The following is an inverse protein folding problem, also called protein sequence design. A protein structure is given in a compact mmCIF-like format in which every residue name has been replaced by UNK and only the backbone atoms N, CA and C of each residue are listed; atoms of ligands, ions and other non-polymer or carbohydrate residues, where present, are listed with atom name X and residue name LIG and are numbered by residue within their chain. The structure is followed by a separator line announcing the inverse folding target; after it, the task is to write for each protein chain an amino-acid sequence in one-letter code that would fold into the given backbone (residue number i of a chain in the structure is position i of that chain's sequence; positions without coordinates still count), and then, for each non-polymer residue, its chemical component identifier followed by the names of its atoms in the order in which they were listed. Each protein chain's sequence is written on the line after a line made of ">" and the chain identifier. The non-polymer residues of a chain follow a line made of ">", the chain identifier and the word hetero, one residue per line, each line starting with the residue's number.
data_IF_528950221947
#
_entry.id   IF_528950221947
#
_cell.length_a   1.000
_cell.length_b   1.000
_cell.length_c   1.000
_cell.angle_alpha   90.00
_cell.angle_beta   90.00
_cell.angle_gamma   90.00
#
_symmetry.space_group_name_H-M   'P 1'
#
loop_
_entity.id
_entity.type
_entity.pdbx_description
1 polymer ?
#
# COMPACT_ATOMS: atom_id res chain seq x y z
N UNK A 1 -5.04 14.46 21.50
CA UNK A 1 -6.17 15.12 20.89
C UNK A 1 -5.10 14.80 19.47
N UNK A 2 -6.45 14.15 18.35
CA UNK A 2 -6.53 13.67 16.88
C UNK A 2 -6.57 15.52 16.12
N UNK A 3 -5.85 15.68 15.81
CA UNK A 3 -5.98 17.00 14.89
C UNK A 3 -6.74 16.62 13.70
N UNK A 4 -7.42 15.42 12.92
CA UNK A 4 -7.80 14.78 11.65
C UNK A 4 -9.60 14.83 11.93
N UNK A 5 -9.57 15.10 10.79
CA UNK A 5 -10.99 14.76 10.35
C UNK A 5 -11.53 14.03 9.50
N UNK A 6 -12.80 13.40 9.33
CA UNK A 6 -13.18 12.46 8.35
C UNK A 6 -13.00 13.28 6.76
N UNK A 7 -12.78 12.35 6.44
CA UNK A 7 -12.76 12.66 4.67
C UNK A 7 -13.59 11.13 3.85
N UNK A 8 -14.59 11.68 3.16
CA UNK A 8 -15.99 11.18 2.72
C UNK A 8 -15.26 11.55 1.11
N UNK A 9 -15.60 10.53 0.31
CA UNK A 9 -15.42 10.76 -1.49
C UNK A 9 -16.52 9.32 -1.51
N UNK A 10 -17.72 10.26 -2.39
CA UNK A 10 -19.04 9.04 -2.74
C UNK A 10 -19.07 9.32 -3.84
N UNK A 11 -19.27 7.79 -4.55
CA UNK A 11 -19.40 7.87 -5.85
C UNK A 11 -18.91 8.78 -6.67
N UNK A 12 -17.39 8.61 -6.55
CA UNK A 12 -16.61 9.35 -7.28
C UNK A 12 -16.02 9.07 -9.07
N UNK A 13 -16.81 9.61 -9.90
CA UNK A 13 -16.35 9.43 -11.21
C UNK A 13 -15.53 10.34 -12.10
N UNK A 14 -14.05 9.86 -12.85
CA UNK A 14 -13.75 10.83 -13.38
C UNK A 14 -13.71 10.29 -14.89
N UNK A 15 -13.88 10.95 -16.05
CA UNK A 15 -13.56 10.36 -17.26
C UNK A 15 -12.71 11.25 -18.41
N UNK A 16 -11.82 10.93 -18.57
CA UNK A 16 -10.85 11.69 -19.83
C UNK A 16 -11.00 11.13 -21.11
N UNK A 17 -11.98 11.71 -21.98
CA UNK A 17 -12.39 11.63 -23.42
C UNK A 17 -12.83 9.84 -23.17
N UNK A 18 -12.34 8.88 -23.93
CA UNK A 18 -13.17 7.35 -23.50
C UNK A 18 -12.69 6.83 -22.19
N UNK A 19 -11.50 7.20 -21.88
CA UNK A 19 -11.03 6.80 -20.64
C UNK A 19 -11.86 7.07 -19.23
N UNK A 20 -12.46 6.02 -18.57
CA UNK A 20 -12.69 5.90 -16.85
C UNK A 20 -12.10 5.83 -16.12
N UNK A 21 -11.15 7.16 -15.45
CA UNK A 21 -9.78 6.85 -14.84
C UNK A 21 -10.56 6.61 -13.40
N UNK A 22 -11.97 7.06 -13.08
CA UNK A 22 -12.68 6.48 -11.69
C UNK A 22 -13.93 6.05 -12.41
N UNK A 23 -14.37 4.95 -11.55
CA UNK A 23 -15.76 4.51 -11.50
C UNK A 23 -16.82 4.01 -10.50
N UNK A 24 -17.50 5.35 -10.03
CA UNK A 24 -17.73 5.07 -8.92
C UNK A 24 -16.95 5.00 -7.34
N UNK A 25 -15.55 5.50 -7.19
CA UNK A 25 -15.17 5.24 -6.04
C UNK A 25 -15.89 5.91 -5.02
N UNK A 26 -16.40 5.13 -3.99
CA UNK A 26 -16.34 5.52 -2.38
C UNK A 26 -15.56 5.10 -1.50
N UNK A 27 -15.48 5.76 -1.05
CA UNK A 27 -13.88 5.63 0.22
C UNK A 27 -14.23 6.83 1.25
N UNK A 28 -14.10 6.08 2.52
CA UNK A 28 -14.17 6.61 4.02
C UNK A 28 -13.04 6.55 4.97
N UNK A 29 -12.47 7.50 5.43
CA UNK A 29 -11.07 7.57 6.02
C UNK A 29 -11.34 8.15 7.45
N UNK A 30 -11.78 7.83 8.39
CA UNK A 30 -11.84 8.27 9.61
C UNK A 30 -10.99 9.19 10.16
N UNK A 31 -11.15 10.26 11.54
CA UNK A 31 -10.22 11.17 11.97
C UNK A 31 -8.99 11.03 12.35
N UNK A 32 -7.92 10.91 11.16
CA UNK A 32 -6.66 10.66 12.22
C UNK A 32 -6.14 9.35 11.54
N UNK A 33 -6.98 8.53 11.01
CA UNK A 33 -6.78 7.45 9.92
C UNK A 33 -5.14 7.76 8.99
N UNK A 34 -4.49 6.83 8.58
CA UNK A 34 -3.91 6.71 7.76
C UNK A 34 -4.25 5.13 6.65
N UNK A 35 -4.87 5.33 5.85
CA UNK A 35 -5.30 4.75 4.43
C UNK A 35 -4.60 4.94 3.19
N UNK A 36 -3.99 3.99 2.97
CA UNK A 36 -3.17 3.74 1.57
C UNK A 36 -4.23 3.21 0.64
N UNK A 37 -3.88 3.64 -0.93
CA UNK A 37 -4.65 3.28 -2.05
C UNK A 37 -3.54 2.87 -2.72
N UNK A 38 -3.90 1.21 -2.93
CA UNK A 38 -2.68 0.26 -3.76
C UNK A 38 -2.96 -0.11 -4.64
N UNK A 39 -2.46 -0.25 -6.02
CA UNK A 39 -3.07 -0.93 -7.21
C UNK A 39 -2.17 -0.28 -8.39
N UNK A 40 -2.07 -1.16 -9.43
CA UNK A 40 -1.35 -0.96 -10.74
C UNK A 40 -1.39 0.43 -11.42
N UNK A 41 -0.33 0.45 -12.30
CA UNK A 41 -0.61 2.25 -12.68
C UNK A 41 -1.55 2.00 -13.40
N UNK A 42 -2.25 3.00 -13.67
CA UNK A 42 -3.32 4.07 -14.61
C UNK A 42 -4.85 3.25 -13.58
N UNK A 43 -4.80 2.49 -12.32
CA UNK A 43 -5.96 2.31 -12.12
C UNK A 43 -6.51 3.53 -11.66
N UNK A 44 -6.26 4.60 -11.06
CA UNK A 44 -6.81 6.06 -10.56
C UNK A 44 -6.57 6.54 -9.16
N UNK A 45 -5.87 6.19 -8.53
CA UNK A 45 -5.25 6.17 -7.44
C UNK A 45 -5.12 7.75 -7.31
N UNK A 46 -3.76 8.11 -7.69
CA UNK A 46 -3.26 9.47 -8.23
C UNK A 46 -4.62 10.56 -8.45
N UNK A 47 -5.61 10.45 -9.62
CA UNK A 47 -6.64 10.98 -9.40
C UNK A 47 -7.54 10.88 -8.59
N UNK A 48 -7.87 9.80 -7.79
CA UNK A 48 -8.43 9.88 -6.72
C UNK A 48 -7.77 11.05 -5.66
N UNK A 49 -6.59 10.83 -5.32
CA UNK A 49 -5.78 11.74 -4.67
C UNK A 49 -5.79 13.37 -5.10
N UNK A 50 -5.72 13.73 -6.52
CA UNK A 50 -5.69 15.33 -6.95
C UNK A 50 -7.23 15.46 -6.85
N UNK A 51 -8.16 14.89 -7.46
CA UNK A 51 -10.06 15.20 -7.30
C UNK A 51 -10.15 15.41 -5.67
N UNK A 52 -9.57 14.88 -4.29
CA UNK A 52 -9.51 14.98 -3.01
C UNK A 52 -8.46 16.49 -2.74
N UNK A 53 -7.28 16.67 -3.20
CA UNK A 53 -6.61 17.80 -3.16
C UNK A 53 -7.67 19.18 -4.06
N UNK A 54 -8.39 19.20 -4.86
CA UNK A 54 -8.79 20.00 -5.54
C UNK A 54 -7.91 20.81 -6.90
N UNK A 55 -6.88 19.66 -7.40
CA UNK A 55 -6.05 19.91 -8.41
C UNK A 55 -6.68 19.15 -9.54
N UNK A 56 -7.60 18.73 -9.42
CA UNK A 56 -8.57 17.77 -10.89
C UNK A 56 -10.29 18.26 -10.34
N UNK A 57 -11.08 17.73 -11.08
CA UNK A 57 -12.26 17.89 -11.15
C UNK A 57 -13.27 16.20 -11.33
N UNK A 58 -13.99 16.10 -10.36
CA UNK A 58 -14.72 15.15 -10.74
C UNK A 58 -15.95 15.15 -11.45
N UNK A 59 -15.65 14.22 -12.79
CA UNK A 59 -16.96 14.41 -13.44
C UNK A 59 -18.64 14.07 -13.10
N UNK A 60 -18.68 13.14 -11.51
CA UNK A 60 -19.76 13.21 -10.91
C UNK A 60 -19.21 12.30 -9.42
N UNK A 61 -20.14 12.37 -8.37
CA UNK A 61 -19.57 12.24 -7.03
C UNK A 61 -19.54 13.39 -6.53
N UNK A 62 -18.89 13.20 -5.00
CA UNK A 62 -18.77 14.15 -4.16
C UNK A 62 -17.53 14.15 -3.19
N UNK A 63 -17.16 14.81 -2.73
CA UNK A 63 -16.11 15.32 -1.98
C UNK A 63 -16.39 15.88 -0.64
N UNK A 64 -16.19 14.98 0.73
CA UNK A 64 -16.31 15.48 1.67
C UNK A 64 -15.34 15.58 3.06
N UNK A 65 -15.11 16.98 3.49
CA UNK A 65 -14.37 17.03 4.90
C UNK A 65 -14.37 17.63 6.04
N UNK A 66 -14.26 16.38 6.44
CA UNK A 66 -15.06 16.81 8.50
C UNK A 66 -16.36 17.47 8.14
N UNK A 67 -17.48 16.75 7.09
CA UNK A 67 -19.06 17.34 7.38
C UNK A 67 -18.81 18.14 6.38
N UNK A 68 -17.90 18.64 5.35
CA UNK A 68 -18.20 20.01 4.63
C UNK A 68 -18.00 19.23 3.59
N UNK A 69 -18.78 19.53 2.48
CA UNK A 69 -18.57 19.59 0.96
C UNK A 69 -17.77 20.65 0.77
N UNK A 70 -16.58 19.91 -0.17
CA UNK A 70 -15.43 20.30 -1.20
C UNK A 70 -15.34 20.45 -2.47
N UNK A 71 -16.18 19.99 -2.70
CA UNK A 71 -16.60 19.24 -4.54
C UNK A 71 -15.87 20.33 -5.10
N UNK A 72 -16.77 21.35 -4.75
CA UNK A 72 -16.35 22.57 -6.31
C UNK A 72 -15.59 23.56 -5.40
N UNK A 73 -14.60 23.20 -4.48
CA UNK A 73 -13.62 24.11 -3.61
C UNK A 73 -12.61 24.25 -4.02
N UNK A 74 -11.68 24.99 -4.82
CA UNK A 74 -10.92 25.25 -5.19
C UNK A 74 -9.68 24.46 -4.41
N UNK A 75 -8.15 24.20 -4.54
CA UNK A 75 -7.34 23.43 -4.24
C UNK A 75 -6.66 24.58 -2.84
N UNK A 76 -6.36 25.34 -2.94
CA UNK A 76 -5.88 27.04 -2.29
C UNK A 76 -6.87 26.96 -0.92
N UNK A 77 -8.18 26.43 -1.32
CA UNK A 77 -9.50 26.27 0.16
C UNK A 77 -9.18 25.21 1.17
N UNK A 78 -8.92 24.57 0.61
CA UNK A 78 -9.00 22.84 1.42
C UNK A 78 -8.58 22.51 2.51
N UNK A 79 -7.58 23.62 2.71
CA UNK A 79 -6.81 23.31 3.74
C UNK A 79 -6.14 21.89 4.15
N UNK A 80 -5.49 21.42 3.28
CA UNK A 80 -4.43 20.22 2.87
C UNK A 80 -3.75 20.18 2.49
N UNK A 81 -2.31 19.53 3.01
CA UNK A 81 -0.82 19.11 3.12
C UNK A 81 -0.92 18.40 1.73
N UNK A 82 -0.03 18.73 0.88
CA UNK A 82 0.57 17.45 0.20
C UNK A 82 2.07 17.37 -0.41
N UNK A 83 2.49 15.85 -0.43
CA UNK A 83 3.68 15.59 -0.82
C UNK A 83 3.24 15.16 -2.55
N UNK A 84 4.05 15.42 -3.08
CA UNK A 84 4.31 15.13 -4.55
C UNK A 84 5.43 13.96 -4.99
N UNK A 85 5.03 13.14 -5.53
CA UNK A 85 6.02 11.78 -6.21
C UNK A 85 7.44 12.44 -6.55
N UNK A 86 7.57 13.94 -6.77
CA UNK A 86 8.95 14.64 -7.01
C UNK A 86 9.27 15.82 -6.09
N UNK A 87 8.77 15.20 -5.11
CA UNK A 87 9.07 16.35 -4.26
C UNK A 87 8.88 17.68 -4.08
N UNK A 88 8.57 18.45 -5.64
CA UNK A 88 8.35 19.45 -5.48
C UNK A 88 8.60 20.80 -4.64
N UNK A 89 9.52 20.34 -4.41
CA UNK A 89 10.82 21.42 -3.83
C UNK A 89 11.22 22.80 -4.47
N UNK A 90 11.21 24.02 -4.09
CA UNK A 90 11.90 25.22 -4.74
C UNK A 90 13.15 25.10 -4.59
N UNK A 91 13.96 24.97 -5.65
CA UNK A 91 15.66 24.50 -5.65
C UNK A 91 16.04 25.88 -5.61
N UNK A 92 15.56 27.16 -5.57
CA UNK A 92 15.79 28.73 -5.35
C UNK A 92 15.93 28.94 -3.69
N UNK A 93 15.49 28.26 -2.97
CA UNK A 93 15.13 28.35 -1.34
C UNK A 93 15.92 27.68 -0.44
N UNK A 94 15.92 28.46 0.83
CA UNK A 94 16.34 27.18 2.05
C UNK A 94 15.52 26.55 1.96
N UNK A 95 15.97 24.98 3.05
CA UNK A 95 15.29 24.14 3.34
C UNK A 95 14.48 24.92 4.31
N UNK A 96 14.90 25.91 5.43
CA UNK A 96 13.97 26.57 6.30
C UNK A 96 12.58 27.13 4.96
N UNK A 97 13.20 28.21 4.24
CA UNK A 97 12.08 28.71 3.48
C UNK A 97 11.65 27.95 2.82
N UNK A 98 11.90 26.75 2.48
CA UNK A 98 10.36 25.59 1.56
C UNK A 98 9.82 25.46 3.26
N UNK A 99 9.83 24.97 4.33
CA UNK A 99 9.11 24.27 5.04
C UNK A 99 8.07 25.93 5.26
N UNK A 100 8.64 27.40 5.33
CA UNK A 100 7.90 28.71 5.97
C UNK A 100 6.99 28.59 4.76
N UNK A 101 7.26 28.49 3.69
CA UNK A 101 6.63 28.96 2.16
C UNK A 101 5.26 29.20 2.45
N UNK A 102 4.28 27.77 2.26
CA UNK A 102 2.87 28.03 2.93
C UNK A 102 2.13 28.83 4.24
N UNK A 103 3.43 28.85 5.17
CA UNK A 103 2.80 29.85 6.05
C UNK A 103 3.05 31.48 5.48
N UNK A 104 4.13 31.65 4.57
CA UNK A 104 4.66 32.97 3.93
C UNK A 104 3.24 33.17 3.10
N UNK A 105 2.74 32.50 2.32
CA UNK A 105 1.87 32.42 1.58
C UNK A 105 0.18 32.63 2.59
N UNK A 106 -0.07 31.96 3.59
CA UNK A 106 -1.29 32.32 4.30
C UNK A 106 -1.00 34.13 5.26
N UNK A 107 0.10 33.91 5.20
CA UNK A 107 0.08 35.77 5.53
C UNK A 107 0.80 36.20 6.76
N UNK A 108 1.41 34.61 7.35
CA UNK A 108 1.60 34.31 9.12
C UNK A 108 3.01 35.42 9.05
N UNK A 109 3.34 36.13 9.50
CA UNK A 109 4.06 36.47 10.33
C UNK A 109 6.14 35.81 10.16
N UNK A 110 6.89 36.76 9.82
CA UNK A 110 8.44 36.28 9.51
C UNK A 110 8.66 35.44 11.00
N UNK A 111 8.27 35.76 12.26
CA UNK A 111 8.92 35.32 13.38
C UNK A 111 8.18 33.88 13.64
N UNK A 112 7.05 33.84 13.49
CA UNK A 112 6.20 32.81 13.42
C UNK A 112 6.31 31.53 12.50
N UNK A 113 6.31 31.96 11.32
CA UNK A 113 6.52 31.04 10.16
C UNK A 113 8.25 30.59 10.29
N UNK A 114 9.42 31.15 10.76
CA UNK A 114 10.11 30.65 10.73
C UNK A 114 10.52 29.61 12.31
N UNK A 115 10.04 29.83 13.33
CA UNK A 115 9.24 29.28 14.22
C UNK A 115 9.17 27.50 14.14
N UNK A 116 7.87 27.74 13.64
CA UNK A 116 7.18 26.77 13.35
C UNK A 116 8.01 25.92 11.70
N UNK A 117 8.50 26.36 11.04
CA UNK A 117 9.76 25.68 9.93
C UNK A 117 10.67 24.70 10.83
N UNK A 118 10.98 25.75 11.69
CA UNK A 118 12.29 25.03 12.93
C UNK A 118 11.67 23.81 13.57
N UNK A 119 10.29 24.08 13.96
CA UNK A 119 10.15 22.80 14.37
C UNK A 119 9.48 21.80 14.45
N UNK A 120 8.87 21.91 13.09
CA UNK A 120 8.94 21.06 11.74
C UNK A 120 9.86 20.19 10.96
N UNK A 121 11.15 20.94 10.67
CA UNK A 121 12.67 20.15 10.59
C UNK A 121 13.04 19.92 11.65
N UNK A 122 12.80 19.67 13.38
CA UNK A 122 13.17 19.20 14.78
C UNK A 122 12.59 17.82 14.10
N UNK A 123 11.11 17.82 14.26
CA UNK A 123 9.95 16.48 13.24
C UNK A 123 11.13 15.61 12.63
N UNK A 124 11.34 16.02 11.56
CA UNK A 124 11.91 15.19 10.94
C UNK A 124 13.69 15.10 10.61
N UNK A 125 14.32 15.21 12.35
CA UNK A 125 15.71 15.01 11.94
C UNK A 125 16.44 15.83 10.89
N UNK A 126 15.91 17.25 10.46
CA UNK A 126 16.89 17.75 9.54
C UNK A 126 17.15 19.64 10.26
N UNK A 127 17.41 19.63 11.18
CA UNK A 127 17.75 20.83 12.25
C UNK A 127 18.81 21.39 11.96
N UNK A 128 20.05 20.02 11.45
CA UNK A 128 21.30 20.71 10.83
C UNK A 128 21.56 21.23 9.79
N UNK A 129 20.22 20.46 8.59
CA UNK A 129 20.29 21.14 7.23
C UNK A 129 19.53 22.54 6.94
N UNK A 130 18.80 23.29 7.92
CA UNK A 130 18.25 24.22 7.70
C UNK A 130 18.78 25.21 6.81
N UNK A 131 19.76 26.04 6.50
CA UNK A 131 20.59 26.95 5.57
C UNK A 131 20.84 25.91 4.33
N UNK A 132 20.52 24.81 4.32
CA UNK A 132 21.11 24.10 2.83
C UNK A 132 19.84 24.43 1.69
N UNK A 133 20.17 24.48 0.52
CA UNK A 133 19.45 24.18 -0.72
C UNK A 133 19.02 22.99 -1.21
N UNK A 134 18.18 23.00 -1.58
CA UNK A 134 17.35 21.37 -1.73
C UNK A 134 18.66 20.58 -3.01
N UNK A 135 19.62 21.33 -3.71
CA UNK A 135 20.06 20.75 -4.56
C UNK A 135 21.30 19.86 -3.89
N UNK A 136 21.16 20.36 -2.27
CA UNK A 136 22.72 20.09 -1.58
C UNK A 136 21.75 18.71 -0.75
N UNK A 137 20.36 18.06 -0.71
CA UNK A 137 20.35 17.03 0.04
C UNK A 137 20.49 15.90 -0.68
N UNK A 138 20.19 14.27 -0.39
CA UNK A 138 20.14 13.29 -1.23
C UNK A 138 18.49 13.13 -1.13
N UNK A 139 18.00 12.52 -1.88
CA UNK A 139 16.84 12.07 -1.99
C UNK A 139 15.17 11.90 -1.08
N UNK A 140 16.63 11.38 0.22
CA UNK A 140 15.31 11.06 1.22
C UNK A 140 15.25 12.20 2.28
N UNK A 141 16.59 13.35 2.10
CA UNK A 141 16.35 14.60 2.63
C UNK A 141 15.45 15.56 2.36
N UNK A 142 15.22 15.27 0.58
CA UNK A 142 14.39 15.91 -0.09
C UNK A 142 13.04 15.93 0.71
N UNK A 143 12.87 14.45 0.64
CA UNK A 143 11.24 13.72 0.71
C UNK A 143 10.93 14.46 1.89
N UNK A 144 11.39 14.65 3.26
CA UNK A 144 11.87 14.75 4.66
C UNK A 144 11.36 16.57 4.77
N UNK A 145 12.22 17.23 4.02
CA UNK A 145 11.42 18.64 4.01
C UNK A 145 10.41 18.99 2.88
N UNK A 146 9.81 18.26 2.23
CA UNK A 146 8.86 17.88 1.46
C UNK A 146 7.44 17.32 2.53
N UNK A 147 8.08 16.87 3.23
CA UNK A 147 6.76 16.35 4.49
C UNK A 147 6.97 17.25 5.53
N UNK A 148 7.87 18.02 6.01
CA UNK A 148 7.70 18.95 6.64
C UNK A 148 6.93 20.32 5.86
N UNK A 149 7.31 20.46 5.04
CA UNK A 149 6.45 22.00 4.26
C UNK A 149 5.01 21.82 4.63
N UNK A 150 4.39 20.05 4.10
CA UNK A 150 3.34 19.76 4.04
C UNK A 150 2.75 19.67 5.55
N UNK A 151 3.63 19.82 6.31
CA UNK A 151 2.65 19.47 7.90
C UNK A 151 3.16 21.24 8.29
N UNK A 152 3.69 22.01 8.36
CA UNK A 152 4.15 23.16 8.63
C UNK A 152 2.65 24.26 8.65
N UNK A 153 1.87 24.13 7.77
CA UNK A 153 0.40 25.10 7.56
C UNK A 153 -0.37 24.39 8.65
N UNK A 154 -0.24 23.09 9.29
CA UNK A 154 -1.09 22.41 10.06
C UNK A 154 -2.44 21.98 9.16
N UNK A 155 -2.32 20.82 8.17
CA UNK A 155 -3.26 21.14 7.12
C UNK A 155 -4.38 19.76 7.98
N UNK A 156 -5.44 20.14 7.99
CA UNK A 156 -6.79 18.92 8.51
C UNK A 156 -6.75 17.65 7.50
N UNK A 157 -6.02 17.39 6.37
CA UNK A 157 -5.75 16.27 5.71
C UNK A 157 -4.23 16.35 4.56
N UNK A 158 -3.51 15.36 5.17
CA UNK A 158 -2.61 14.69 4.51
C UNK A 158 -2.22 14.11 3.30
N UNK A 159 -2.04 14.24 2.02
CA UNK A 159 -1.88 13.64 1.04
C UNK A 159 -0.21 13.42 0.47
N UNK A 160 -0.17 11.86 0.29
CA UNK A 160 1.19 11.56 0.08
C UNK A 160 0.85 10.86 -1.45
N UNK A 161 1.53 11.22 -2.79
CA UNK A 161 1.41 11.23 -3.84
C UNK A 161 2.81 10.36 -4.40
N UNK A 162 2.94 8.96 -4.09
CA UNK A 162 3.57 8.36 -4.26
C UNK A 162 5.24 8.57 -3.76
N UNK A 163 5.20 9.03 -2.37
CA UNK A 163 6.18 9.53 -1.77
C UNK A 163 7.53 9.32 -1.95
N UNK A 164 7.79 7.91 -1.84
CA UNK A 164 9.03 6.64 -1.72
C UNK A 164 9.77 6.24 -3.21
N UNK A 165 8.80 6.81 -4.06
CA UNK A 165 8.60 5.94 -5.68
C UNK A 165 10.17 6.18 -6.00
N UNK A 166 10.86 7.51 -6.21
CA UNK A 166 11.95 7.95 -6.29
C UNK A 166 13.20 7.37 -5.52
N UNK A 167 13.52 6.58 -4.46
CA UNK A 167 14.72 6.09 -3.63
C UNK A 167 14.62 4.78 -3.43
N UNK A 168 15.91 4.44 -3.09
CA UNK A 168 16.65 2.81 -2.79
C UNK A 168 15.87 2.33 -1.38
N UNK A 169 16.17 1.30 -2.12
CA UNK A 169 15.01 0.20 -0.96
C UNK A 169 15.57 0.30 0.22
N UNK A 170 16.57 0.54 0.70
CA UNK A 170 17.19 0.74 2.52
C UNK A 170 16.73 2.62 2.75
N UNK A 171 16.50 3.62 1.76
CA UNK A 171 16.03 4.65 2.47
C UNK A 171 14.74 4.78 2.57
N UNK A 172 13.80 3.72 1.69
CA UNK A 172 12.65 3.66 1.57
C UNK A 172 11.79 3.24 2.35
N UNK A 173 12.96 1.72 3.26
CA UNK A 173 12.47 1.51 4.65
C UNK A 173 12.48 2.64 5.75
N UNK A 174 13.16 3.32 5.90
CA UNK A 174 13.20 3.83 6.70
C UNK A 174 12.37 5.34 7.08
N UNK A 175 12.37 5.86 5.42
CA UNK A 175 11.43 6.66 5.83
C UNK A 175 10.10 6.48 5.60
N UNK A 176 9.63 5.04 5.02
CA UNK A 176 7.98 4.80 5.25
C UNK A 176 8.19 4.82 7.16
N UNK A 177 8.88 3.78 7.91
CA UNK A 177 8.45 3.97 8.53
C UNK A 177 8.52 5.36 9.56
N UNK A 178 9.44 6.33 9.02
CA UNK A 178 9.12 7.58 9.68
C UNK A 178 8.28 8.52 9.20
N UNK A 179 7.68 8.25 8.15
CA UNK A 179 6.26 8.59 7.90
C UNK A 179 5.20 8.34 8.70
N UNK A 180 5.05 6.99 9.11
CA UNK A 180 3.82 6.66 9.96
C UNK A 180 4.82 7.10 11.11
N UNK A 181 5.83 7.13 11.81
CA UNK A 181 5.81 7.66 13.17
C UNK A 181 5.37 9.54 13.33
N UNK A 182 5.54 10.12 12.29
CA UNK A 182 5.60 11.57 12.36
C UNK A 182 3.73 11.47 12.44
N UNK A 183 3.08 10.98 11.13
CA UNK A 183 1.74 11.02 11.02
C UNK A 183 0.89 10.49 12.43
N UNK A 184 1.26 9.64 13.14
CA UNK A 184 0.85 9.04 14.21
C UNK A 184 1.11 10.17 15.74
N UNK A 185 1.93 11.07 15.84
CA UNK A 185 2.46 12.04 16.64
C UNK A 185 1.79 13.31 16.25
N UNK A 186 1.64 13.46 14.82
CA UNK A 186 0.83 14.83 14.53
C UNK A 186 -0.99 14.04 14.55
N UNK A 187 -1.05 13.01 14.51
CA UNK A 187 -2.68 12.87 14.13
C UNK A 187 -3.50 13.17 13.03
N UNK A 188 -3.00 13.67 12.34
CA UNK A 188 -3.38 13.99 10.90
C UNK A 188 -4.03 13.06 10.22
N UNK A 189 -5.69 12.66 9.55
CA UNK A 189 -6.38 12.33 8.51
C UNK A 189 -5.46 12.06 7.15
N UNK A 190 -4.68 11.10 6.81
CA UNK A 190 -3.87 11.08 6.18
C UNK A 190 -4.22 9.74 4.74
N UNK A 191 -4.41 10.59 3.67
CA UNK A 191 -4.41 9.50 2.47
C UNK A 191 -3.32 9.13 1.57
N UNK A 192 -2.46 8.14 1.56
CA UNK A 192 -0.98 7.60 0.78
C UNK A 192 -1.87 6.67 -0.02
N UNK A 193 -0.63 6.94 -1.72
CA UNK A 193 -0.82 6.43 -2.52
C UNK A 193 0.43 5.89 -2.79
N UNK A 194 -0.09 4.93 -3.15
CA UNK A 194 1.38 3.71 -3.66
C UNK A 194 1.01 2.56 -4.85
N UNK A 195 2.20 2.14 -5.59
CA UNK A 195 2.08 0.85 -6.46
C UNK A 195 2.80 -0.07 -5.30
N UNK A 196 3.31 0.08 -4.36
CA UNK A 196 4.36 -1.10 -3.73
C UNK A 196 3.71 -1.37 -2.37
N UNK A 197 3.53 -2.78 -2.46
CA UNK A 197 2.65 -3.22 -1.57
C UNK A 197 3.21 -2.98 0.06
N UNK A 198 4.77 -3.69 0.24
CA UNK A 198 5.24 -3.37 1.38
C UNK A 198 5.11 -2.11 2.08
N UNK A 199 5.03 -1.14 0.82
CA UNK A 199 5.03 0.12 1.38
C UNK A 199 3.31 0.36 2.25
N UNK A 200 2.33 -0.13 1.42
CA UNK A 200 1.09 0.22 2.16
C UNK A 200 0.27 -0.84 3.07
N UNK A 201 0.97 -2.00 3.08
CA UNK A 201 0.66 -2.72 4.14
C UNK A 201 2.07 -2.48 5.68
N UNK A 202 2.53 -1.70 5.48
CA UNK A 202 3.45 -1.43 6.16
C UNK A 202 3.43 -0.06 7.67
N UNK A 203 2.56 0.43 6.87
CA UNK A 203 2.06 2.01 7.24
C UNK A 203 0.86 2.14 7.65
N UNK A 204 0.04 1.50 6.42
CA UNK A 204 -1.90 2.16 6.63
C UNK A 204 -2.65 1.18 7.89
N UNK A 205 -3.29 2.01 8.26
CA UNK A 205 -4.52 1.23 9.44
C UNK A 205 -5.53 0.73 8.00
N UNK A 206 -6.19 0.91 7.12
CA UNK A 206 -6.28 0.57 5.94
C UNK A 206 -5.56 0.61 4.71
N UNK A 207 -5.59 -0.87 3.92
CA UNK A 207 -5.10 -0.39 2.57
C UNK A 207 -6.57 -0.57 1.97
N UNK A 208 -6.74 0.30 0.84
CA UNK A 208 -7.57 0.30 -0.43
C UNK A 208 -6.98 -0.57 -1.60
N UNK A 209 -7.50 -1.44 -2.21
CA UNK A 209 -7.32 -1.89 -3.66
C UNK A 209 -7.84 -1.42 -4.62
N UNK A 210 -7.34 -0.55 -5.54
CA UNK A 210 -7.60 -0.37 -7.03
C UNK A 210 -7.28 -0.94 -8.18
N UNK A 211 -8.52 -1.33 -8.76
CA UNK A 211 -8.65 -1.66 -10.34
C UNK A 211 -9.35 -1.06 -10.69
N UNK A 212 -9.30 -0.62 -12.26
CA UNK A 212 -9.93 -0.09 -13.44
C UNK A 212 -10.75 1.10 -12.47
N UNK A 213 -10.28 1.51 -12.09
CA UNK A 213 -10.88 2.90 -11.36
C UNK A 213 -11.78 2.65 -10.31
N UNK A 214 -11.96 1.38 -9.44
CA UNK A 214 -13.12 1.39 -9.08
C UNK A 214 -12.24 0.53 -7.70
N UNK A 215 -12.43 0.60 -6.37
CA UNK A 215 -12.28 -0.15 -5.32
C UNK A 215 -12.62 -1.03 -4.83
N UNK A 216 -12.18 -2.45 -5.14
CA UNK A 216 -12.32 -3.73 -5.25
C UNK A 216 -12.48 -4.55 -3.81
N UNK A 217 -11.35 -4.06 -2.91
CA UNK A 217 -11.52 -3.91 -1.41
C UNK A 217 -10.73 -3.03 -0.25
N UNK A 218 -11.41 -2.44 0.86
CA UNK A 218 -10.52 -2.16 2.03
C UNK A 218 -10.63 -2.01 3.43
N UNK A 219 -9.51 -2.88 3.46
CA UNK A 219 -9.28 -3.69 4.69
C UNK A 219 -8.06 -3.21 5.48
N UNK A 220 -8.39 -3.54 7.21
CA UNK A 220 -6.63 -3.85 7.48
C UNK A 220 -5.26 -4.40 6.94
N UNK A 221 -4.28 -4.41 7.05
CA UNK A 221 -3.64 -5.07 6.08
C UNK A 221 -3.75 -6.50 6.26
N UNK A 222 -3.63 -6.60 7.77
CA UNK A 222 -3.42 -8.31 7.84
C UNK A 222 -4.77 -9.32 7.28
N UNK A 223 -5.71 -8.45 7.18
CA UNK A 223 -7.38 -8.99 7.09
C UNK A 223 -7.19 -8.96 4.97
N UNK A 224 -7.13 -8.16 4.59
CA UNK A 224 -6.56 -7.71 3.52
C UNK A 224 -6.00 -9.13 2.67
N UNK A 225 -4.74 -9.44 3.35
CA UNK A 225 -3.62 -10.21 3.30
C UNK A 225 -4.34 -11.91 3.04
N UNK A 226 -4.73 -11.79 4.48
CA UNK A 226 -5.21 -13.89 4.80
C UNK A 226 -6.60 -13.84 4.19
N UNK A 227 -7.30 -12.81 3.84
CA UNK A 227 -8.84 -12.78 3.56
C UNK A 227 -9.34 -11.77 1.73
N UNK A 228 -8.54 -12.23 0.82
CA UNK A 228 -8.86 -11.89 -0.49
C UNK A 228 -10.08 -11.33 -0.79
N UNK A 229 -10.78 -10.35 -1.02
CA UNK A 229 -12.39 -10.70 -1.60
C UNK A 229 -12.36 -11.07 -2.87
N UNK A 230 -11.44 -10.69 -4.20
CA UNK A 230 -11.68 -10.52 -5.20
C UNK A 230 -10.58 -11.81 -5.73
N UNK A 231 -10.24 -12.15 -7.10
CA UNK A 231 -8.76 -13.27 -7.32
C UNK A 231 -7.91 -11.68 -7.56
N UNK A 232 -8.73 -10.72 -8.31
CA UNK A 232 -7.33 -9.61 -8.52
C UNK A 232 -6.69 -9.53 -7.16
N UNK A 233 -7.53 -9.37 -6.09
CA UNK A 233 -6.95 -8.60 -4.81
C UNK A 233 -5.64 -9.77 -4.51
N UNK A 234 -6.35 -11.27 -4.67
CA UNK A 234 -5.33 -12.09 -4.18
C UNK A 234 -3.85 -12.39 -4.78
N UNK A 235 -3.75 -12.15 -6.21
CA UNK A 235 -3.04 -12.07 -6.86
C UNK A 235 -2.00 -10.50 -7.11
N UNK A 236 -2.77 -9.98 -6.80
CA UNK A 236 -2.03 -8.67 -6.61
C UNK A 236 -1.41 -7.89 -5.37
N UNK A 237 -1.78 -8.60 -3.88
CA UNK A 237 -1.76 -8.48 -3.09
C UNK A 237 -0.70 -10.08 -2.02
N UNK A 238 0.85 -9.71 -2.37
CA UNK A 238 1.54 -10.71 -2.09
C UNK A 238 1.91 -11.38 -3.36
N UNK A 239 2.32 -12.83 -2.93
CA UNK A 239 2.54 -14.06 -3.67
C UNK A 239 1.88 -15.04 -3.60
N UNK A 240 1.07 -15.61 -4.63
CA UNK A 240 0.84 -17.12 -4.31
C UNK A 240 0.67 -18.52 -5.47
N UNK A 241 0.03 -19.19 -4.92
CA UNK A 241 0.71 -20.25 -5.61
C UNK A 241 -0.54 -20.98 -6.19
N UNK A 242 -1.11 -21.08 -7.35
CA UNK A 242 -2.08 -21.63 -8.20
C UNK A 242 -2.19 -23.05 -8.51
N UNK A 243 -2.97 -23.80 -7.08
CA UNK A 243 -3.18 -25.07 -6.95
C UNK A 243 -4.36 -25.75 -7.27
N UNK A 244 -4.44 -27.01 -7.95
CA UNK A 244 -5.35 -27.83 -8.50
C UNK A 244 -5.97 -27.88 -7.01
N UNK A 245 -7.32 -27.65 -6.82
CA UNK A 245 -8.33 -27.65 -5.50
C UNK A 245 -9.71 -28.58 -6.18
N UNK A 246 -10.55 -29.40 -5.50
CA UNK A 246 -11.78 -29.51 -5.32
C UNK A 246 -12.76 -28.86 -4.26
N UNK A 247 -13.75 -28.26 -3.92
CA UNK A 247 -14.56 -27.89 -3.71
C UNK A 247 -15.92 -28.46 -3.24
N UNK A 248 -15.66 -28.42 -2.14
CA UNK A 248 -17.52 -29.27 -1.77
C UNK A 248 -17.49 -28.52 -0.47
N UNK A 249 -18.70 -28.48 -0.19
CA UNK A 249 -19.28 -27.98 1.53
C UNK A 249 -18.70 -26.66 2.16
N UNK A 250 -18.57 -25.84 1.22
CA UNK A 250 -17.10 -24.71 1.91
C UNK A 250 -16.06 -25.02 2.37
N UNK A 251 -15.38 -26.52 1.85
CA UNK A 251 -14.29 -27.07 2.48
C UNK A 251 -13.15 -27.04 0.68
N UNK A 252 -12.00 -26.85 0.27
CA UNK A 252 -11.44 -27.16 -0.48
C UNK A 252 -10.47 -28.51 -0.42
N UNK A 253 -10.33 -28.77 -0.94
CA UNK A 253 -9.45 -30.29 -0.99
C UNK A 253 -8.30 -29.67 -1.52
N UNK A 254 -7.12 -29.74 -1.45
CA UNK A 254 -5.76 -29.53 -1.98
C UNK A 254 -4.59 -30.33 -1.41
N UNK A 255 -3.76 -30.61 -2.15
CA UNK A 255 -2.30 -31.32 -1.57
C UNK A 255 -2.43 -31.94 -0.29
N UNK A 256 -3.56 -33.33 -0.53
CA UNK A 256 -3.87 -33.99 0.52
C UNK A 256 -4.72 -33.72 1.87
N UNK A 257 -5.05 -32.22 1.85
CA UNK A 257 -5.55 -31.71 3.08
C UNK A 257 -6.51 -31.41 2.56
N UNK A 258 -7.46 -30.52 3.73
CA UNK A 258 -8.90 -30.13 3.23
C UNK A 258 -8.70 -28.77 3.94
N UNK A 259 -8.91 -28.03 3.56
CA UNK A 259 -9.14 -26.48 4.68
C UNK A 259 -10.40 -25.73 4.10
N UNK A 260 -10.64 -24.72 4.82
CA UNK A 260 -11.73 -24.06 4.86
C UNK A 260 -11.78 -23.01 3.15
N UNK A 261 -12.60 -22.89 1.96
CA UNK A 261 -13.16 -21.98 1.06
C UNK A 261 -12.94 -20.77 1.78
N UNK A 262 -12.32 -19.88 1.34
CA UNK A 262 -12.81 -18.59 1.80
C UNK A 262 -14.03 -17.78 0.92
N UNK A 263 -15.09 -16.84 1.51
CA UNK A 263 -16.00 -16.41 0.86
C UNK A 263 -15.75 -15.79 -0.94
N UNK A 264 -16.28 -15.14 -1.59
CA UNK A 264 -15.60 -15.45 -2.99
C UNK A 264 -15.23 -17.07 -3.61
N UNK A 265 -15.10 -17.39 -3.10
CA UNK A 265 -14.58 -19.11 -3.97
C UNK A 265 -15.44 -19.35 -4.70
N UNK A 266 -15.05 -20.41 -5.92
CA UNK A 266 -16.49 -21.41 -6.07
C UNK A 266 -17.53 -22.05 -5.37
N UNK A 267 -18.55 -22.12 -5.72
CA UNK A 267 -19.32 -22.93 -4.52
C UNK A 267 -18.88 -24.67 -4.69
N UNK A 268 -18.87 -25.10 -5.66
CA UNK A 268 -18.41 -26.49 -6.05
C UNK A 268 -17.85 -26.65 -7.53
N UNK A 269 -16.72 -28.03 -6.93
CA UNK A 269 -16.35 -28.53 -8.36
C UNK A 269 -14.98 -28.25 -8.08
N UNK A 270 -14.47 -28.32 -8.98
CA UNK A 270 -12.59 -28.16 -9.50
C UNK A 270 -12.45 -26.64 -10.03
N UNK A 271 -11.42 -26.50 -8.92
CA UNK A 271 -10.87 -24.75 -9.23
C UNK A 271 -9.25 -24.79 -9.10
N UNK A 272 -8.91 -23.95 -9.27
CA UNK A 272 -7.67 -23.29 -8.85
C UNK A 272 -7.18 -22.43 -7.17
N UNK A 273 -6.65 -22.71 -6.44
CA UNK A 273 -6.39 -22.47 -4.63
C UNK A 273 -5.35 -21.38 -4.99
N UNK A 274 -5.65 -20.44 -4.88
CA UNK A 274 -4.65 -19.34 -4.17
C UNK A 274 -4.09 -19.47 -2.66
N UNK A 275 -2.99 -20.20 -2.44
CA UNK A 275 -2.09 -20.48 -1.67
C UNK A 275 -0.75 -19.64 -1.67
N UNK A 276 -0.78 -19.20 -0.09
CA UNK A 276 0.28 -18.40 0.00
C UNK A 276 1.70 -19.23 0.64
N UNK A 277 2.86 -19.20 -0.43
CA UNK A 277 3.85 -19.26 -0.25
C UNK A 277 4.43 -19.76 1.14
N UNK A 278 3.90 -18.92 2.45
CA UNK A 278 4.33 -19.31 4.05
C UNK A 278 3.19 -20.54 4.53
N UNK A 279 1.91 -20.38 3.72
CA UNK A 279 1.23 -21.39 3.85
C UNK A 279 1.55 -22.80 3.33
N UNK A 280 2.42 -23.12 2.85
CA UNK A 280 2.77 -24.02 1.79
C UNK A 280 4.44 -24.90 2.78
N UNK A 281 3.76 -25.96 3.18
CA UNK A 281 4.36 -27.03 3.99
C UNK A 281 5.34 -27.83 3.32
N UNK A 282 6.64 -28.24 3.53
CA UNK A 282 7.79 -29.01 2.39
C UNK A 282 8.26 -29.71 3.22
N UNK A 283 8.33 -31.18 3.35
CA UNK A 283 8.88 -32.20 4.53
C UNK A 283 9.96 -33.04 3.77
N UNK A 284 11.07 -33.32 4.13
CA UNK A 284 11.73 -34.34 3.21
C UNK A 284 11.27 -35.84 3.86
N UNK A 285 11.01 -36.77 2.64
CA UNK A 285 10.04 -37.74 2.27
C UNK A 285 10.78 -38.23 1.41
N UNK A 286 11.73 -39.38 1.21
CA UNK A 286 12.02 -40.85 0.83
C UNK A 286 11.17 -41.18 -0.40
N UNK A 287 9.74 -41.46 0.64
CA UNK A 287 8.69 -41.89 0.01
C UNK A 287 7.28 -40.68 -0.82
N UNK A 288 7.65 -39.40 -0.82
CA UNK A 288 7.55 -38.36 -1.34
C UNK A 288 6.95 -38.44 -2.92
N UNK A 289 5.79 -37.75 -3.46
CA UNK A 289 5.54 -37.37 -5.03
C UNK A 289 6.03 -36.62 -5.42
N UNK A 290 6.63 -35.49 -4.39
CA UNK A 290 6.80 -34.36 -5.21
C UNK A 290 8.49 -34.08 -5.35
N UNK A 291 9.36 -33.33 -5.73
CA UNK A 291 10.36 -32.91 -5.90
C UNK A 291 11.00 -31.73 -5.71
N UNK A 292 12.08 -31.09 -4.89
CA UNK A 292 12.59 -30.11 -4.97
C UNK A 292 13.12 -29.48 -6.53
N UNK A 293 12.41 -28.26 -7.05
CA UNK A 293 13.30 -28.15 -7.98
C UNK A 293 14.49 -27.15 -8.14
N UNK A 294 14.15 -26.33 -7.07
CA UNK A 294 15.22 -25.24 -6.43
C UNK A 294 14.62 -24.70 -5.24
N UNK A 295 16.03 -24.23 -4.86
CA UNK A 295 15.99 -23.34 -3.70
C UNK A 295 16.79 -21.83 -3.62
N UNK A 296 15.86 -20.89 -3.59
CA UNK A 296 16.47 -19.81 -3.49
C UNK A 296 16.54 -18.66 -2.05
N UNK A 297 17.80 -18.65 -2.03
CA UNK A 297 18.25 -17.59 -1.01
C UNK A 297 17.74 -16.22 -0.69
N UNK A 298 17.28 -15.57 0.29
CA UNK A 298 16.29 -14.16 -0.01
C UNK A 298 17.19 -13.74 1.83
N UNK A 299 17.86 -13.89 2.02
CA UNK A 299 18.50 -13.39 3.40
C UNK A 299 17.86 -14.16 4.20
N UNK A 300 17.47 -13.51 5.49
CA UNK A 300 16.66 -14.50 6.54
C UNK A 300 15.43 -15.77 6.11
N UNK A 301 15.11 -15.58 4.98
CA UNK A 301 13.93 -16.13 4.34
C UNK A 301 14.87 -17.03 3.39
N UNK A 302 14.00 -18.70 2.70
CA UNK A 302 14.22 -19.00 1.34
C UNK A 302 13.02 -19.08 0.68
N UNK A 303 13.04 -19.53 -0.53
CA UNK A 303 11.84 -20.40 -1.16
C UNK A 303 12.08 -21.46 -1.26
N UNK A 304 11.74 -22.35 -1.05
CA UNK A 304 11.68 -23.88 -2.08
C UNK A 304 10.69 -24.11 -2.81
N UNK A 305 10.97 -24.44 -4.09
CA UNK A 305 10.40 -24.52 -5.40
C UNK A 305 9.94 -26.34 -5.53
N UNK A 306 8.86 -26.89 -5.62
CA UNK A 306 8.63 -28.44 -5.66
C UNK A 306 8.03 -28.83 -6.95
N UNK A 307 7.83 -29.45 -7.72
CA UNK A 307 7.20 -30.29 -8.94
C UNK A 307 6.21 -30.98 -8.27
N UNK A 308 5.44 -30.56 -8.31
CA UNK A 308 4.18 -32.18 -7.94
C UNK A 308 4.00 -33.57 -8.52
N UNK A 309 3.66 -34.33 -8.94
CA UNK A 309 2.99 -35.84 -9.28
C UNK A 309 2.44 -35.42 -10.85
N UNK A 310 1.42 -34.08 -10.76
CA UNK A 310 0.77 -33.80 -11.95
C UNK A 310 1.68 -32.61 -12.57
N UNK A 311 3.04 -31.93 -12.24
CA UNK A 311 3.89 -31.11 -13.11
C UNK A 311 3.26 -29.89 -12.45
N UNK A 312 2.45 -29.34 -11.71
CA UNK A 312 2.28 -28.11 -10.80
C UNK A 312 3.68 -27.58 -9.85
N UNK A 313 4.25 -26.60 -9.99
CA UNK A 313 4.80 -26.27 -9.72
C UNK A 313 4.50 -25.69 -8.22
N UNK A 314 5.03 -25.43 -6.96
CA UNK A 314 4.39 -24.67 -5.79
C UNK A 314 5.74 -24.51 -4.98
N UNK A 315 6.21 -23.28 -4.60
CA UNK A 315 6.91 -22.58 -4.19
C UNK A 315 6.33 -22.05 -2.28
N UNK A 316 7.26 -22.67 -1.68
CA UNK A 316 6.82 -23.03 0.01
C UNK A 316 8.15 -21.57 0.33
N UNK A 317 7.71 -21.25 0.91
CA UNK A 317 8.71 -19.99 2.19
C UNK A 317 8.53 -20.18 3.50
N UNK A 318 10.52 -20.37 4.20
CA UNK A 318 10.41 -20.62 5.15
C UNK A 318 11.76 -19.79 5.40
N UNK A 319 12.13 -19.99 6.96
CA UNK A 319 13.15 -19.62 7.31
C UNK A 319 14.38 -19.84 6.92
N UNK A 320 15.64 -19.03 6.15
CA UNK A 320 16.38 -20.20 5.95
C UNK A 320 17.04 -20.59 6.34
N UNK A 321 16.77 -21.30 7.55
CA UNK A 321 17.85 -22.12 8.13
C UNK A 321 16.82 -23.75 8.57
N UNK A 322 15.99 -23.84 7.95
CA UNK A 322 14.59 -24.45 7.91
C UNK A 322 15.16 -24.95 6.31
N UNK A 323 15.37 -24.35 5.15
CA UNK A 323 15.24 -24.62 3.81
C UNK A 323 16.79 -25.09 3.63
N UNK A 324 17.44 -25.19 4.35
CA UNK A 324 19.31 -25.79 4.32
C UNK A 324 19.51 -27.49 3.90
N UNK A 325 18.17 -27.86 3.92
CA UNK A 325 18.17 -29.69 4.16
C UNK A 325 17.79 -30.15 2.97
N UNK A 326 17.30 -28.77 2.24
CA UNK A 326 16.63 -29.41 0.80
C UNK A 326 17.53 -29.26 0.06
N UNK A 327 17.72 -29.76 -0.93
CA UNK A 327 18.89 -29.94 -2.37
C UNK A 327 17.68 -30.05 -3.57
N UNK A 328 17.96 -29.66 -4.73
CA UNK A 328 17.31 -29.76 -5.74
C UNK A 328 17.39 -31.41 -6.46
N UNK A 329 16.22 -31.91 -6.21
CA UNK A 329 15.84 -33.00 -6.57
C UNK A 329 15.25 -34.14 -5.72
N UNK A 330 16.13 -33.80 -4.43
CA UNK A 330 15.29 -34.58 -3.52
C UNK A 330 14.11 -34.43 -3.55
N UNK A 331 13.19 -36.13 -2.77
CA UNK A 331 11.98 -36.26 -2.94
C UNK A 331 11.31 -35.32 -1.38
N UNK A 332 10.17 -35.07 -1.74
CA UNK A 332 9.29 -34.70 -0.38
C UNK A 332 7.89 -34.74 -0.42
N UNK A 333 7.69 -34.37 0.62
CA UNK A 333 6.04 -34.18 0.68
C UNK A 333 5.41 -32.71 0.74
N UNK A 334 4.83 -32.58 0.13
CA UNK A 334 4.19 -31.13 0.22
C UNK A 334 2.44 -30.87 0.64
N UNK A 335 2.32 -30.21 2.03
CA UNK A 335 1.02 -30.00 2.16
C UNK A 335 0.91 -28.50 2.28
N UNK A 336 -0.26 -28.22 2.86
CA UNK A 336 -0.32 -26.66 3.31
C UNK A 336 -1.08 -26.82 5.01
N UNK A 337 -0.95 -25.50 5.41
CA UNK A 337 -1.77 -25.10 6.57
C UNK A 337 -2.74 -25.37 6.66
N UNK A 338 -3.48 -25.54 8.02
CA UNK A 338 -5.24 -25.44 7.81
C UNK A 338 -5.68 -24.20 7.84
N UNK A 339 -5.29 -23.21 6.91
CA UNK A 339 -5.60 -21.56 6.46
C UNK A 339 -6.87 -22.00 5.86
N UNK A 340 -7.42 -20.52 5.62
CA UNK A 340 -8.55 -20.41 4.29
C UNK A 340 -7.99 -19.94 3.20
N UNK A 341 -8.77 -20.51 1.85
CA UNK A 341 -8.05 -20.31 0.59
C UNK A 341 -9.41 -19.90 0.04
N UNK A 342 -8.76 -18.75 -0.89
CA UNK A 342 -9.47 -18.52 -2.29
C UNK A 342 -9.70 -19.55 -3.36
N UNK A 343 -10.92 -20.06 -3.62
CA UNK A 343 -10.67 -21.16 -5.30
C UNK A 343 -11.46 -20.32 -6.19
N UNK A 344 -10.76 -20.59 -6.96
CA UNK A 344 -11.09 -19.57 -8.59
C UNK A 344 -11.36 -20.79 -9.65
N UNK A 345 -12.55 -20.24 -10.26
CA UNK A 345 -12.24 -21.15 -11.88
C UNK A 345 -10.57 -21.53 -12.41
N UNK A 346 -10.73 -22.44 -13.02
CA UNK A 346 -9.51 -22.68 -14.10
C UNK A 346 -9.74 -22.58 -15.35
N UNK A 347 -8.76 -21.63 -15.56
CA UNK A 347 -8.96 -20.53 -16.70
C UNK A 347 -9.72 -19.12 -16.87
N UNK A 348 -9.69 -18.81 -15.64
CA UNK A 348 -9.76 -17.16 -15.14
C UNK A 348 -8.76 -16.06 -15.28
#
# INVERSE_FOLDING_TARGET
>A
MTNGVSVELTDLTRVYGPVKALDGLTLHIEPGELVALLGPSGCGKTTALRILAGLDEATSGSVSVGGQDLTKVPANKRDMGMVFQAYSLFPHLTVVDNVAFGLKMRGKDKGDRLSRADEMLELVGLTAHRNKYASELSGGQQQRVALARALAIQPRVLLLDEPLSALDAKVRVQLRDEIRRVQLEVGTTTLFVTHDQEEALAVADRVGVMSQGKLEQLAAPAELYANPATPFVAEFVGLNNKVPAEVSGGQAKLLGSSVPALPGSISSGAGLAMVRPESVTVTADPSGTASVTSVAFLGPISRVFCTLADGTVVGAQMASSAARVFSPGDPVTVGVEPTGVLVVEAGG
#
